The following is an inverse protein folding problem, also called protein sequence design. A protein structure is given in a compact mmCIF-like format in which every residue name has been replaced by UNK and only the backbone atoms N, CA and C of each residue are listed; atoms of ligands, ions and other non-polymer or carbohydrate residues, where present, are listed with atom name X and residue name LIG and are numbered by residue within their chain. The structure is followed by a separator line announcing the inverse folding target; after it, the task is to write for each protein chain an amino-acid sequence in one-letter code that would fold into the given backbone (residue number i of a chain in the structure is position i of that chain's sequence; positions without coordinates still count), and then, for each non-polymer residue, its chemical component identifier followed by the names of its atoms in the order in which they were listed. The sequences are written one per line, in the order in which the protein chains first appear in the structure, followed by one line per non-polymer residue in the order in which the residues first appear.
data_IF_274984964143
#
_entry.id   IF_274984964143
#
_cell.length_a   1.000
_cell.length_b   1.000
_cell.length_c   1.000
_cell.angle_alpha   90.00
_cell.angle_beta   90.00
_cell.angle_gamma   90.00
#
_symmetry.space_group_name_H-M   'P 1'
#
loop_
_entity.id
_entity.type
_entity.pdbx_description
1 polymer ?
#
# COMPACT_ATOMS: atom_id res chain seq x y z
N UNK A 1 -43.45 -10.60 19.68
CA UNK A 1 -41.70 -11.53 19.45
C UNK A 1 -41.15 -11.14 17.98
N UNK A 2 -39.95 -10.92 18.58
CA UNK A 2 -38.62 -10.47 18.04
C UNK A 2 -39.35 -8.85 16.60
N UNK A 3 -38.40 -8.10 17.44
CA UNK A 3 -38.08 -7.15 16.21
C UNK A 3 -36.40 -7.27 15.80
N UNK A 4 -36.59 -7.26 14.76
CA UNK A 4 -35.47 -7.34 13.72
C UNK A 4 -34.94 -5.93 13.98
N UNK A 5 -34.15 -5.14 14.73
CA UNK A 5 -33.30 -4.13 14.37
C UNK A 5 -32.33 -4.49 13.86
N UNK A 6 -32.06 -3.94 12.55
CA UNK A 6 -31.60 -3.80 11.79
C UNK A 6 -30.43 -2.44 11.81
N UNK A 7 -29.58 -2.68 12.86
CA UNK A 7 -28.51 -2.07 13.03
C UNK A 7 -28.02 -1.31 11.57
N UNK A 8 -28.25 -0.34 11.01
CA UNK A 8 -28.27 0.30 9.78
C UNK A 8 -26.55 1.34 10.45
N UNK A 9 -25.81 0.45 10.43
CA UNK A 9 -24.25 1.66 10.46
C UNK A 9 -23.76 2.37 9.49
N UNK A 10 -25.03 3.53 9.63
CA UNK A 10 -24.97 5.20 9.24
C UNK A 10 -22.89 5.42 9.29
N UNK A 11 -22.20 4.73 8.89
CA UNK A 11 -20.70 5.16 8.94
C UNK A 11 -20.90 6.41 7.31
N UNK A 12 -20.89 7.70 7.72
CA UNK A 12 -20.70 8.20 6.59
C UNK A 12 -19.64 7.51 5.50
N UNK A 13 -20.22 7.06 4.48
CA UNK A 13 -19.43 6.26 3.27
C UNK A 13 -18.58 7.40 3.15
N UNK A 14 -17.76 7.58 3.08
CA UNK A 14 -16.36 8.15 2.32
C UNK A 14 -16.30 7.66 1.17
N UNK A 15 -17.28 8.04 0.54
CA UNK A 15 -16.97 7.28 -0.98
C UNK A 15 -15.72 7.33 -1.60
N UNK A 16 -15.23 6.47 -1.89
CA UNK A 16 -14.26 6.07 -2.96
C UNK A 16 -12.64 5.55 -1.99
N UNK A 17 -13.15 4.42 -1.51
CA UNK A 17 -11.97 4.34 -0.09
C UNK A 17 -12.75 2.48 -0.26
N UNK A 18 -11.92 1.63 -0.99
CA UNK A 18 -12.63 0.30 -0.91
C UNK A 18 -11.68 -0.76 -0.43
N UNK A 19 -11.17 -1.41 0.75
CA UNK A 19 -11.08 -2.90 1.04
C UNK A 19 -11.30 -3.82 -0.21
N UNK A 20 -10.34 -4.47 -1.01
CA UNK A 20 -10.87 -5.08 -1.90
C UNK A 20 -10.83 -6.62 -1.35
N UNK A 21 -11.73 -7.46 -1.54
CA UNK A 21 -11.89 -8.94 -0.98
C UNK A 21 -12.09 -9.95 -2.11
N UNK A 22 -11.31 -11.25 -2.07
CA UNK A 22 -11.79 -12.18 -3.03
C UNK A 22 -13.32 -13.18 -2.39
N UNK A 23 -13.63 -14.37 -3.20
CA UNK A 23 -14.78 -14.83 -2.67
C UNK A 23 -14.62 -15.84 -1.45
N UNK A 24 -13.58 -15.92 -1.67
CA UNK A 24 -12.37 -16.70 -0.40
C UNK A 24 -12.25 -15.71 0.97
N UNK A 25 -12.71 -14.50 1.37
CA UNK A 25 -13.14 -13.45 2.04
C UNK A 25 -11.32 -13.07 2.39
N UNK A 26 -10.96 -13.66 1.78
CA UNK A 26 -9.04 -12.84 1.99
C UNK A 26 -9.29 -11.33 1.53
N UNK A 27 -8.54 -10.26 1.89
CA UNK A 27 -7.90 -9.07 2.22
C UNK A 27 -6.95 -9.48 0.50
N UNK A 28 -7.42 -9.27 -0.92
CA UNK A 28 -6.63 -8.88 -1.76
C UNK A 28 -5.79 -7.99 -2.26
N UNK A 29 -6.53 -6.81 -2.23
CA UNK A 29 -5.63 -5.21 -2.29
C UNK A 29 -6.96 -4.32 -1.89
N UNK A 30 -6.74 -3.07 -2.48
CA UNK A 30 -7.38 -1.61 -2.66
C UNK A 30 -7.81 -1.23 -3.72
N UNK A 31 -8.57 -0.76 -3.87
CA UNK A 31 -8.97 0.78 -5.44
C UNK A 31 -8.11 1.82 -4.56
N UNK A 32 -8.53 2.53 -5.76
CA UNK A 32 -7.50 4.01 -5.59
C UNK A 32 -7.99 4.62 -4.61
N UNK A 33 -8.78 4.07 -3.84
CA UNK A 33 -9.36 4.70 -2.16
C UNK A 33 -8.47 4.28 -1.04
N UNK A 34 -7.94 3.24 -0.91
CA UNK A 34 -7.41 2.25 0.25
C UNK A 34 -8.64 1.82 0.61
N UNK A 35 -8.18 1.51 2.34
CA UNK A 35 -8.65 1.00 3.62
C UNK A 35 -9.97 1.35 3.99
N UNK A 36 -10.37 2.63 4.23
CA UNK A 36 -11.07 2.96 5.01
C UNK A 36 -12.71 3.44 4.44
N UNK A 37 -13.33 2.50 3.71
CA UNK A 37 -14.50 2.34 3.25
C UNK A 37 -14.97 0.90 3.22
N UNK A 38 -16.50 0.88 2.39
CA UNK A 38 -16.67 -0.34 2.03
C UNK A 38 -16.32 -0.92 1.26
N UNK A 39 -16.01 -2.40 1.82
CA UNK A 39 -15.20 -3.57 0.82
C UNK A 39 -16.25 -3.72 -0.31
N UNK A 40 -15.22 -4.00 -1.35
CA UNK A 40 -15.62 -4.81 -2.71
C UNK A 40 -15.60 -6.32 -2.72
N UNK A 41 -15.99 -7.12 -3.02
CA UNK A 41 -16.46 -8.61 -3.31
C UNK A 41 -16.17 -8.55 -4.64
N UNK A 42 -14.72 -8.73 -5.16
CA UNK A 42 -14.80 -9.47 -7.02
C UNK A 42 -14.23 -10.64 -6.68
N UNK A 43 -14.02 -11.47 -7.62
CA UNK A 43 -12.89 -12.01 -8.61
C UNK A 43 -11.36 -11.62 -8.73
N UNK A 44 -10.67 -12.17 -8.27
CA UNK A 44 -9.12 -12.16 -8.26
C UNK A 44 -8.30 -11.82 -9.26
N UNK A 45 -9.01 -12.14 -10.50
CA UNK A 45 -9.11 -12.42 -12.15
C UNK A 45 -9.37 -11.31 -12.31
N UNK A 46 -10.63 -10.81 -11.55
CA UNK A 46 -10.82 -9.05 -12.51
C UNK A 46 -10.13 -8.04 -11.24
N UNK A 47 -9.55 -8.07 -10.62
CA UNK A 47 -8.84 -7.60 -9.57
C UNK A 47 -7.35 -7.10 -9.82
N UNK A 48 -7.44 -5.96 -10.29
CA UNK A 48 -5.99 -5.11 -10.64
C UNK A 48 -5.76 -3.87 -8.98
N UNK A 49 -4.88 -4.04 -8.38
CA UNK A 49 -4.60 -3.00 -7.35
C UNK A 49 -4.31 -1.55 -7.26
N UNK A 50 -5.13 -0.69 -6.89
CA UNK A 50 -5.36 0.50 -7.08
C UNK A 50 -5.88 0.54 -8.47
N UNK A 51 -6.57 0.10 -9.13
CA UNK A 51 -7.94 0.58 -9.72
C UNK A 51 -9.20 1.03 -9.41
N UNK A 52 -9.12 1.98 -10.37
CA UNK A 52 -10.38 3.18 -10.25
C UNK A 52 -12.11 2.55 -9.32
N UNK A 53 -12.18 3.09 -8.57
CA UNK A 53 -13.29 2.84 -7.91
C UNK A 53 -14.51 2.18 -8.61
N UNK A 54 -15.07 3.30 -9.91
CA UNK A 54 -15.77 3.41 -10.58
C UNK A 54 -15.68 1.90 -11.29
N UNK A 55 -14.66 1.74 -11.55
CA UNK A 55 -14.47 0.32 -12.40
C UNK A 55 -14.20 -1.06 -11.76
N UNK A 56 -13.94 -0.84 -10.10
CA UNK A 56 -13.77 -2.05 -9.27
C UNK A 56 -15.93 -2.15 -8.77
N UNK A 57 -16.53 -1.28 -8.92
CA UNK A 57 -17.44 -1.42 -8.45
C UNK A 57 -18.54 -2.34 -9.49
N UNK A 58 -18.39 -2.20 -10.61
CA UNK A 58 -18.67 -2.75 -11.93
C UNK A 58 -18.70 -4.76 -11.36
N UNK A 59 -17.71 -4.89 -10.77
CA UNK A 59 -17.24 -6.26 -10.26
C UNK A 59 -17.62 -6.87 -9.08
N UNK A 60 -18.19 -5.90 -8.38
CA UNK A 60 -18.81 -6.54 -6.84
C UNK A 60 -20.03 -6.99 -6.88
N UNK A 61 -19.22 -8.31 -6.26
CA UNK A 61 -20.64 -9.40 -5.98
C UNK A 61 -21.26 -9.29 -5.10
N UNK A 62 -21.18 -8.22 -4.33
CA UNK A 62 -21.68 -7.96 -2.45
C UNK A 62 -21.52 -9.29 -1.77
N UNK A 63 -22.07 -9.18 -0.75
CA UNK A 63 -21.96 -10.57 0.16
C UNK A 63 -22.45 -11.89 -0.16
N UNK A 64 -23.31 -11.90 -1.00
CA UNK A 64 -23.93 -13.07 -2.31
C UNK A 64 -22.50 -13.60 -2.58
N UNK A 65 -21.96 -13.05 -2.78
CA UNK A 65 -20.46 -13.02 -3.64
C UNK A 65 -19.02 -14.19 -2.68
N UNK A 66 -19.72 -14.75 -1.61
CA UNK A 66 -18.59 -15.43 -0.62
C UNK A 66 -19.11 -17.29 -1.06
N UNK A 67 -18.25 -17.52 -1.36
CA UNK A 67 -18.47 -19.13 -1.48
C UNK A 67 -18.45 -19.96 -0.67
N UNK A 68 -18.38 -19.26 0.99
CA UNK A 68 -19.08 -20.52 1.95
C UNK A 68 -19.41 -19.36 3.23
N UNK A 69 -19.83 -19.89 4.19
CA UNK A 69 -19.99 -18.91 5.77
C UNK A 69 -18.62 -18.96 5.86
N UNK A 70 -17.43 -19.63 5.98
CA UNK A 70 -16.70 -19.68 6.43
C UNK A 70 -15.76 -18.73 6.02
N UNK A 71 -15.84 -18.15 4.20
CA UNK A 71 -15.08 -17.38 3.82
C UNK A 71 -15.89 -16.00 4.27
N UNK A 72 -17.00 -16.15 4.54
CA UNK A 72 -17.76 -14.16 4.99
C UNK A 72 -17.20 -14.18 6.31
N UNK A 73 -16.66 -14.91 7.16
CA UNK A 73 -16.71 -15.01 8.55
C UNK A 73 -15.22 -14.48 8.36
N UNK A 74 -14.42 -14.98 7.61
CA UNK A 74 -12.52 -14.80 7.47
C UNK A 74 -12.83 -12.90 7.43
N UNK A 75 -13.55 -12.48 6.18
CA UNK A 75 -13.79 -11.27 5.71
C UNK A 75 -14.37 -10.79 6.38
N UNK A 76 -15.08 -10.37 7.70
CA UNK A 76 -15.86 -10.15 8.84
C UNK A 76 -14.57 -9.82 9.75
N UNK A 77 -13.29 -10.86 10.14
CA UNK A 77 -12.65 -10.68 11.05
C UNK A 77 -11.94 -9.97 10.33
N UNK A 78 -11.35 -10.13 9.62
CA UNK A 78 -10.37 -9.30 8.38
C UNK A 78 -10.47 -7.88 8.58
N UNK A 79 -11.83 -7.39 8.25
CA UNK A 79 -12.93 -5.68 7.88
C UNK A 79 -12.68 -5.45 8.75
N UNK A 80 -13.04 -5.97 10.38
CA UNK A 80 -13.42 -5.07 11.54
C UNK A 80 -11.85 -5.03 12.10
N UNK A 81 -10.63 -5.15 11.79
CA UNK A 81 -9.06 -5.27 11.86
C UNK A 81 -8.58 -4.37 11.31
N UNK A 82 -9.13 -3.74 10.49
CA UNK A 82 -8.47 -2.65 9.11
C UNK A 82 -7.94 -1.63 9.78
N UNK A 83 -8.98 -0.66 10.78
CA UNK A 83 -8.50 0.08 11.61
C UNK A 83 -7.33 0.29 12.18
N UNK A 84 -6.93 -1.05 12.46
CA UNK A 84 -5.54 -1.34 13.32
C UNK A 84 -4.44 -1.46 12.80
N UNK A 85 -4.43 -1.70 11.08
CA UNK A 85 -3.82 -1.59 10.54
C UNK A 85 -3.18 -0.36 10.06
N UNK A 86 -1.03 -0.35 10.00
CA UNK A 86 -0.33 0.75 10.38
C UNK A 86 -0.91 1.12 9.05
N UNK A 87 -1.12 0.70 7.93
CA UNK A 87 -1.38 1.67 6.62
C UNK A 87 -2.67 2.03 6.00
N UNK A 88 -3.59 2.07 7.54
CA UNK A 88 -5.17 2.29 7.84
C UNK A 88 -5.20 3.47 6.65
N UNK A 89 -4.33 4.86 7.50
CA UNK A 89 -4.42 6.19 6.76
C UNK A 89 -3.84 6.50 5.67
N UNK A 90 -3.18 5.49 4.99
CA UNK A 90 -2.17 5.66 3.90
C UNK A 90 -1.46 5.89 3.90
N UNK A 91 0.02 5.94 4.78
CA UNK A 91 0.82 6.34 4.67
C UNK A 91 1.83 4.61 5.73
N UNK A 92 3.26 5.21 5.47
CA UNK A 92 4.11 4.20 6.94
C UNK A 92 4.84 5.31 7.22
N UNK A 93 5.18 5.36 8.87
CA UNK A 93 6.50 5.55 9.03
C UNK A 93 7.29 4.45 9.06
N UNK A 94 8.53 4.63 9.48
CA UNK A 94 9.57 3.48 9.90
C UNK A 94 9.46 3.01 10.88
N UNK A 95 9.03 3.25 12.53
CA UNK A 95 8.33 2.44 13.15
C UNK A 95 7.20 1.58 13.03
N UNK A 96 6.00 2.02 12.08
CA UNK A 96 4.76 0.94 11.74
C UNK A 96 5.40 0.06 10.79
N UNK A 97 6.54 0.28 9.83
CA UNK A 97 7.11 -1.07 8.89
C UNK A 97 7.83 -1.63 9.48
N UNK A 98 8.93 -1.05 10.85
CA UNK A 98 9.19 -2.48 11.59
C UNK A 98 8.85 -3.14 12.69
N UNK A 99 7.65 -2.66 12.82
CA UNK A 99 6.54 -3.11 13.89
C UNK A 99 6.09 -4.51 13.34
N UNK A 100 5.61 -4.03 11.79
CA UNK A 100 4.96 -4.29 11.19
C UNK A 100 5.48 -6.14 10.38
N UNK A 101 6.67 -5.72 10.32
CA UNK A 101 7.93 -6.70 9.83
C UNK A 101 7.82 -7.53 11.54
N UNK A 102 7.93 -7.57 12.20
CA UNK A 102 7.96 -8.21 13.25
C UNK A 102 6.61 -9.20 13.79
N UNK A 103 5.05 -8.36 13.90
CA UNK A 103 3.97 -9.32 14.06
C UNK A 103 2.97 -9.32 12.54
N UNK A 104 3.19 -8.77 11.91
CA UNK A 104 2.54 -8.49 10.59
C UNK A 104 2.75 -9.64 9.81
N UNK A 105 3.40 -10.86 10.33
CA UNK A 105 3.29 -12.47 9.33
C UNK A 105 3.42 -12.15 8.26
N UNK A 106 4.22 -11.39 7.35
CA UNK A 106 4.04 -11.09 5.95
C UNK A 106 2.94 -10.53 4.89
N UNK A 107 2.13 -10.38 5.82
CA UNK A 107 0.78 -9.60 4.82
C UNK A 107 1.22 -8.32 4.85
N UNK A 108 0.64 -8.31 2.75
CA UNK A 108 0.91 -7.00 2.36
C UNK A 108 0.91 -5.46 3.09
N UNK A 109 1.28 -4.45 2.87
CA UNK A 109 0.44 -2.96 3.07
C UNK A 109 0.34 -2.15 2.19
N UNK A 110 -0.52 -1.27 2.42
CA UNK A 110 -1.28 -0.64 0.83
C UNK A 110 -1.15 0.90 1.06
N UNK A 111 -0.23 1.81 0.34
CA UNK A 111 0.25 3.29 0.67
C UNK A 111 -0.91 3.77 -0.21
N UNK A 112 -1.20 5.34 0.06
CA UNK A 112 -1.12 6.16 -0.91
C UNK A 112 -0.42 7.11 -1.82
N UNK A 113 0.26 6.63 -2.80
CA UNK A 113 1.63 7.58 -3.22
C UNK A 113 1.56 9.22 -3.02
N UNK A 114 0.68 9.65 -3.24
CA UNK A 114 0.19 11.18 -3.20
C UNK A 114 0.52 11.45 -1.57
N UNK A 115 1.06 10.88 -0.85
CA UNK A 115 1.24 10.74 0.71
C UNK A 115 2.77 10.62 0.98
N UNK A 116 3.06 10.10 -0.15
CA UNK A 116 4.47 9.69 0.00
C UNK A 116 5.78 11.31 -0.24
N UNK A 117 6.72 11.27 0.40
CA UNK A 117 7.36 12.51 0.31
C UNK A 117 8.17 12.28 -0.80
N UNK A 118 8.41 12.29 -2.29
CA UNK A 118 9.33 12.43 -3.05
C UNK A 118 10.72 13.27 -3.11
N UNK A 119 10.45 14.53 -2.37
CA UNK A 119 11.69 15.67 -2.15
C UNK A 119 13.21 14.17 -2.22
N UNK A 120 14.05 15.04 -2.55
CA UNK A 120 14.32 16.31 -3.21
C UNK A 120 14.24 16.47 -4.96
N UNK A 121 13.36 15.62 -5.65
CA UNK A 121 13.24 14.94 -6.50
C UNK A 121 12.08 16.03 -7.74
N UNK A 122 12.99 16.05 -8.66
CA UNK A 122 12.08 17.09 -9.86
C UNK A 122 11.78 16.91 -11.28
N UNK A 123 10.55 17.51 -11.73
CA UNK A 123 10.49 17.21 -13.31
C UNK A 123 11.83 17.13 -13.93
N UNK A 124 12.68 17.85 -13.54
CA UNK A 124 13.88 17.80 -14.39
C UNK A 124 14.94 16.72 -14.43
N UNK A 125 14.49 15.84 -13.13
CA UNK A 125 15.45 14.44 -12.90
C UNK A 125 14.80 13.61 -13.83
N UNK A 126 13.65 13.93 -14.51
CA UNK A 126 12.70 12.70 -15.07
C UNK A 126 12.53 13.01 -16.46
N UNK A 127 11.73 12.36 -17.26
CA UNK A 127 11.48 11.99 -18.76
C UNK A 127 9.96 11.60 -18.25
N UNK A 128 9.10 11.94 -19.24
CA UNK A 128 7.86 11.96 -19.29
C UNK A 128 7.66 10.21 -20.13
N UNK A 129 6.72 9.37 -19.13
CA UNK A 129 6.47 7.73 -20.01
C UNK A 129 7.81 7.13 -19.66
N UNK A 130 9.30 7.57 -18.97
CA UNK A 130 10.09 7.11 -18.78
C UNK A 130 10.44 6.56 -17.27
N UNK A 131 10.39 5.21 -17.13
CA UNK A 131 10.43 4.91 -15.42
C UNK A 131 11.86 5.40 -14.79
N UNK A 132 12.28 5.88 -14.37
CA UNK A 132 13.21 5.71 -13.36
C UNK A 132 13.75 5.87 -12.00
N UNK A 133 14.28 4.46 -11.51
CA UNK A 133 15.00 4.20 -10.14
C UNK A 133 15.44 5.64 -9.42
N UNK A 134 14.90 5.73 -8.67
CA UNK A 134 15.63 6.44 -7.08
C UNK A 134 15.24 6.13 -6.10
N UNK A 135 17.25 6.15 -5.60
CA UNK A 135 17.09 5.68 -4.13
C UNK A 135 17.67 6.91 -3.23
N UNK A 136 16.24 7.16 -2.44
CA UNK A 136 15.99 8.05 -1.49
C UNK A 136 16.95 7.73 -0.21
N UNK A 137 17.52 6.68 -0.32
CA UNK A 137 18.28 6.97 0.76
C UNK A 137 19.86 6.49 0.54
N UNK A 138 19.97 7.51 -0.88
CA UNK A 138 21.55 8.10 -1.43
C UNK A 138 21.13 9.66 -0.67
N UNK A 139 22.96 9.88 -0.59
CA UNK A 139 23.24 11.17 -0.68
C UNK A 139 22.59 12.55 -1.54
N UNK A 140 22.65 11.62 -3.08
CA UNK A 140 21.69 12.71 -4.35
C UNK A 140 20.48 13.09 -4.03
N UNK A 141 19.72 11.80 -3.41
CA UNK A 141 17.96 12.14 -3.12
C UNK A 141 17.81 11.77 -1.82
N UNK A 142 18.48 12.54 -0.87
CA UNK A 142 18.62 12.09 0.83
C UNK A 142 17.12 12.22 1.29
N UNK A 143 16.31 11.21 1.31
CA UNK A 143 15.01 11.42 2.25
C UNK A 143 15.02 10.61 3.22
N UNK A 144 15.08 10.85 4.38
CA UNK A 144 15.07 9.81 5.20
C UNK A 144 13.68 8.62 5.39
N UNK A 145 12.70 9.93 5.72
CA UNK A 145 11.76 9.41 5.79
C UNK A 145 11.13 8.04 4.72
N UNK A 146 11.50 8.35 3.88
CA UNK A 146 11.18 7.82 1.83
C UNK A 146 11.91 6.94 2.34
N UNK A 147 13.34 6.97 1.93
CA UNK A 147 14.20 5.94 1.58
C UNK A 147 14.61 5.18 3.16
N UNK A 148 14.44 5.09 4.79
CA UNK A 148 13.97 4.27 5.51
C UNK A 148 13.05 3.39 5.55
N UNK A 149 12.05 4.02 4.65
CA UNK A 149 10.55 2.42 4.68
C UNK A 149 10.61 1.88 2.54
N UNK A 150 10.85 2.77 2.05
CA UNK A 150 10.48 2.29 0.53
C UNK A 150 11.60 2.57 -0.28
N UNK A 151 12.80 2.84 0.08
CA UNK A 151 14.39 2.91 0.02
C UNK A 151 14.69 3.08 -1.81
N UNK A 152 14.27 2.24 -2.49
CA UNK A 152 14.92 2.37 -3.76
C UNK A 152 12.99 2.77 -5.09
N UNK A 153 12.94 3.83 -5.32
CA UNK A 153 11.45 3.40 -5.85
C UNK A 153 11.84 3.76 -7.40
N UNK A 154 11.11 3.25 -8.24
CA UNK A 154 10.63 3.47 -9.57
C UNK A 154 9.47 5.08 -9.59
N UNK A 155 10.22 5.83 -10.19
CA UNK A 155 9.29 6.69 -10.29
C UNK A 155 8.72 7.17 -12.17
N UNK A 156 8.10 6.91 -12.57
CA UNK A 156 7.41 7.81 -14.41
C UNK A 156 6.79 8.53 -14.21
N UNK A 157 7.19 9.70 -14.75
CA UNK A 157 6.67 11.26 -14.83
C UNK A 157 5.72 11.07 -15.88
N UNK A 158 4.18 11.40 -15.33
CA UNK A 158 2.97 11.33 -16.25
C UNK A 158 2.66 12.31 -17.24
N UNK A 159 3.22 13.86 -16.63
CA UNK A 159 2.59 15.30 -17.00
C UNK A 159 4.08 15.84 -16.53
N UNK A 160 3.82 17.04 -17.05
CA UNK A 160 4.65 18.30 -17.25
C UNK A 160 4.26 18.98 -15.75
N UNK A 161 2.55 18.68 -15.30
CA UNK A 161 2.57 19.16 -13.86
C UNK A 161 3.59 18.71 -12.85
N UNK A 162 3.91 17.40 -12.68
CA UNK A 162 4.91 16.91 -11.86
C UNK A 162 4.26 15.62 -10.83
N UNK A 163 2.89 15.07 -11.88
CA UNK A 163 2.34 14.23 -11.43
C UNK A 163 3.71 12.40 -11.95
N UNK A 164 3.69 11.64 -10.88
CA UNK A 164 4.24 10.34 -11.35
C UNK A 164 3.37 9.20 -10.62
N UNK A 165 3.94 8.23 -11.72
CA UNK A 165 3.36 6.93 -11.18
C UNK A 165 5.10 6.46 -10.66
N UNK A 166 4.49 5.79 -9.30
CA UNK A 166 5.06 4.49 -8.32
C UNK A 166 5.71 3.18 -8.42
N UNK A 167 6.59 3.00 -8.41
CA UNK A 167 6.62 1.31 -7.94
C UNK A 167 6.61 0.59 -9.62
N UNK A 168 6.39 -0.47 -9.83
CA UNK A 168 6.40 -1.69 -10.96
C UNK A 168 5.20 -1.88 -11.55
N UNK A 169 4.81 -3.14 -12.03
CA UNK A 169 3.52 -3.87 -12.34
C UNK A 169 2.61 -3.65 -11.18
N UNK A 170 1.34 -3.71 -11.14
CA UNK A 170 0.20 -4.20 -10.04
C UNK A 170 0.57 -3.10 -8.98
N UNK A 171 1.12 -2.46 -9.07
CA UNK A 171 1.31 -1.39 -7.61
C UNK A 171 2.24 -1.63 -6.87
N UNK A 172 3.17 -2.69 -7.14
CA UNK A 172 4.67 -3.12 -6.25
C UNK A 172 5.37 -2.10 -5.88
N UNK A 173 5.33 -1.55 -4.95
CA UNK A 173 6.45 -0.69 -4.56
C UNK A 173 7.37 -0.68 -4.46
N UNK A 174 7.79 -1.78 -2.99
CA UNK A 174 8.66 -1.93 -2.36
C UNK A 174 8.28 -3.80 -1.70
N UNK A 175 9.54 -4.24 -1.56
CA UNK A 175 9.60 -5.33 -0.52
C UNK A 175 10.29 -4.98 0.66
N UNK A 176 9.30 -4.97 1.54
CA UNK A 176 10.39 -4.71 2.64
C UNK A 176 10.46 -5.98 3.36
N UNK A 177 12.19 -5.69 3.49
CA UNK A 177 13.29 -6.83 4.53
C UNK A 177 14.06 -6.19 4.59
N UNK A 178 15.02 -7.09 5.43
CA UNK A 178 16.54 -7.00 5.88
C UNK A 178 17.24 -7.86 5.77
N UNK A 179 17.26 -8.56 4.31
CA UNK A 179 18.15 -9.90 3.83
C UNK A 179 19.59 -8.44 3.62
N UNK A 180 20.37 -9.06 3.78
CA UNK A 180 21.82 -8.63 3.27
C UNK A 180 22.31 -9.15 2.23
N UNK A 181 22.81 -8.15 1.11
CA UNK A 181 23.39 -8.51 0.25
C UNK A 181 24.84 -8.01 0.18
N UNK A 182 25.48 -8.79 -0.26
CA UNK A 182 26.88 -8.72 -0.43
C UNK A 182 27.30 -7.55 -1.53
N UNK A 183 28.16 -6.26 -0.51
CA UNK A 183 28.64 -4.75 -1.55
C UNK A 183 27.97 -3.74 -1.09
N UNK A 184 27.01 -3.73 -0.60
CA UNK A 184 25.88 -2.68 -0.47
C UNK A 184 26.57 -1.91 0.09
N UNK A 185 26.52 -0.34 -0.04
CA UNK A 185 27.15 1.22 0.40
C UNK A 185 26.56 1.38 1.92
N UNK A 186 28.06 1.78 2.67
CA UNK A 186 28.16 2.28 3.84
C UNK A 186 26.72 2.24 4.41
N UNK A 187 25.85 3.46 3.79
CA UNK A 187 24.50 3.51 4.60
C UNK A 187 23.65 2.00 4.57
N UNK A 188 23.38 1.45 3.20
CA UNK A 188 22.35 0.27 3.35
C UNK A 188 22.85 -0.17 4.68
N UNK A 189 24.17 -0.57 4.76
CA UNK A 189 24.92 -1.75 6.11
C UNK A 189 24.18 -0.86 7.30
N UNK A 190 24.18 0.44 7.28
CA UNK A 190 23.71 1.16 8.46
C UNK A 190 22.15 1.47 8.85
N UNK A 191 21.38 1.35 7.95
CA UNK A 191 20.05 1.60 7.85
C UNK A 191 19.51 -0.44 8.23
N UNK A 192 20.45 -1.38 7.19
CA UNK A 192 20.05 -2.42 7.81
C UNK A 192 20.68 -2.83 9.46
N UNK A 193 21.60 -2.60 9.73
CA UNK A 193 22.01 -2.58 11.26
C UNK A 193 21.03 -1.94 11.94
N UNK A 194 20.95 -0.94 12.06
CA UNK A 194 19.89 -0.17 12.87
C UNK A 194 18.15 -0.61 12.37
N UNK A 195 18.18 -0.97 11.84
CA UNK A 195 16.75 -1.39 11.04
C UNK A 195 16.94 -3.03 11.79
N UNK A 196 17.82 -4.01 12.03
CA UNK A 196 17.96 -4.64 12.41
C UNK A 196 17.46 -5.00 13.51
N UNK A 197 18.65 -4.30 14.63
CA UNK A 197 18.41 -4.00 15.56
C UNK A 197 17.49 -3.17 16.34
N UNK A 198 16.75 -2.62 15.94
CA UNK A 198 15.82 -1.95 16.30
C UNK A 198 14.38 -2.83 15.66
N UNK A 199 13.73 -3.80 14.52
CA UNK A 199 13.26 -4.61 14.05
C UNK A 199 13.20 -5.60 14.54
N UNK A 200 14.02 -6.50 14.99
CA UNK A 200 14.35 -7.60 15.36
C UNK A 200 14.06 -8.60 14.38
N UNK A 201 13.68 -9.96 14.88
CA UNK A 201 13.44 -11.28 13.99
C UNK A 201 11.52 -10.63 13.35
N UNK A 202 12.01 -11.17 12.32
CA UNK A 202 10.38 -10.82 11.47
C UNK A 202 10.35 -11.27 10.04
N UNK A 203 9.36 -11.22 9.33
CA UNK A 203 8.95 -11.72 7.87
C UNK A 203 8.48 -10.76 6.97
N UNK A 204 9.52 -10.20 5.72
CA UNK A 204 9.25 -9.97 4.78
C UNK A 204 8.15 -9.65 4.11
N UNK A 205 7.68 -8.37 3.94
CA UNK A 205 6.11 -8.20 3.02
C UNK A 205 6.35 -7.04 1.99
N UNK A 206 5.67 -7.25 1.12
CA UNK A 206 5.36 -6.50 0.40
C UNK A 206 4.83 -5.01 0.62
N UNK A 207 4.89 -4.00 0.05
CA UNK A 207 4.21 -2.91 0.48
C UNK A 207 3.94 -2.07 -1.90
N UNK A 208 2.41 -2.30 -1.25
CA UNK A 208 1.78 -1.81 -2.90
C UNK A 208 1.24 -0.47 -2.47
N UNK A 209 1.39 0.29 -3.56
CA UNK A 209 0.60 1.84 -3.83
C UNK A 209 -0.91 1.92 -4.08
N UNK A 210 -1.52 2.67 -4.16
CA UNK A 210 -2.56 3.44 -4.95
C UNK A 210 -2.29 4.82 -5.35
N UNK A 211 -3.19 5.36 -6.17
CA UNK A 211 -2.93 6.63 -6.60
C UNK A 211 -1.72 7.03 -7.31
N UNK A 212 -1.24 8.10 -7.76
CA UNK A 212 -0.18 8.96 -8.09
C UNK A 212 0.50 10.45 -7.01
N UNK A 213 1.65 9.67 -6.82
CA UNK A 213 2.42 10.57 -6.16
C UNK A 213 2.78 12.12 -7.11
N UNK A 214 3.66 13.11 -6.30
CA UNK A 214 3.97 14.52 -6.81
C UNK A 214 5.21 14.50 -6.50
N UNK A 215 6.02 14.83 -7.67
CA UNK A 215 7.22 15.80 -7.46
C UNK A 215 7.45 17.15 -7.96
N UNK A 216 8.20 18.23 -7.12
CA UNK A 216 8.09 19.51 -7.48
C UNK A 216 8.29 19.98 -9.27
N UNK A 217 7.51 21.10 -9.33
CA UNK A 217 7.93 21.46 -11.23
C UNK A 217 9.17 22.45 -11.13
N UNK A 218 9.92 22.40 -11.82
CA UNK A 218 11.23 23.21 -12.30
C UNK A 218 11.52 23.33 -13.36
#
# INVERSE_FOLDING_TARGET
MCFVLVIRFCIKTRTGLAPIYDPEGNLIGTDDGGLQGEAIIMNRDDFIQGMAHDDAIVYNMGESGFVSDDARMRYENSYQGLADRPDYDGKLTLKEANEWYRSGSGEPLYVDASKIDLSPVTTQDLEEGIGKYINFASLSYANKETGLVYGNIKLTLIDSDGTVKLGGVNGLLDNYGFEMHKGGSVFRNMATRIGRVVAGKGVSYNIYNYNNGKVKVK
#
